data_IF_524707250729
#
_entry.id   IF_524707250729
#
_cell.length_a   1.000
_cell.length_b   1.000
_cell.length_c   1.000
_cell.angle_alpha   90.00
_cell.angle_beta   90.00
_cell.angle_gamma   90.00
#
_symmetry.space_group_name_H-M   'P 1'
#
loop_
_entity.id
_entity.type
_entity.pdbx_description
1 polymer ?
#
# COMPACT_ATOMS: atom_id res chain seq x y z
N UNK A 1 -12.03 17.84 -8.05
CA UNK A 1 -11.61 16.00 -8.65
C UNK A 1 -11.27 15.11 -7.41
N UNK A 2 -12.62 14.86 -7.75
CA UNK A 2 -13.12 14.27 -6.90
C UNK A 2 -12.28 12.47 -6.86
N UNK A 3 -11.22 12.14 -5.71
CA UNK A 3 -10.54 10.90 -5.79
C UNK A 3 -11.56 9.81 -4.98
N UNK A 4 -12.58 9.20 -5.62
CA UNK A 4 -13.15 7.56 -5.54
C UNK A 4 -14.05 7.06 -6.52
N UNK A 5 -13.70 5.95 -6.87
CA UNK A 5 -13.17 4.81 -5.64
C UNK A 5 -12.25 3.47 -6.32
N UNK A 6 -10.97 3.90 -6.88
CA UNK A 6 -9.61 2.60 -7.56
C UNK A 6 -10.05 1.79 -6.15
N UNK A 7 -10.18 1.84 -4.63
CA UNK A 7 -10.18 0.39 -4.08
C UNK A 7 -11.62 -0.25 -4.61
N UNK A 8 -12.33 -0.10 -5.27
CA UNK A 8 -13.58 -1.00 -5.45
C UNK A 8 -12.92 -1.88 -6.48
N UNK A 9 -11.88 -1.36 -7.24
CA UNK A 9 -11.35 -2.74 -8.13
C UNK A 9 -10.55 -3.87 -7.50
N UNK A 10 -10.17 -3.67 -6.26
CA UNK A 10 -9.87 -4.42 -5.63
C UNK A 10 -10.54 -5.72 -4.35
N UNK A 11 -11.65 -5.05 -4.55
CA UNK A 11 -13.19 -5.61 -3.35
C UNK A 11 -13.48 -6.68 -4.93
N UNK A 12 -13.22 -6.57 -5.77
CA UNK A 12 -14.42 -7.13 -6.93
C UNK A 12 -13.28 -8.09 -7.46
N UNK A 13 -12.30 -8.30 -6.75
CA UNK A 13 -11.50 -9.68 -7.34
C UNK A 13 -11.81 -11.53 -6.32
N UNK A 14 -12.01 -11.38 -4.99
CA UNK A 14 -13.09 -11.92 -4.39
C UNK A 14 -14.33 -11.63 -4.03
N UNK A 15 -15.38 -11.64 -4.60
CA UNK A 15 -16.68 -11.37 -4.06
C UNK A 15 -17.08 -12.46 -3.19
N UNK A 16 -16.33 -13.25 -2.99
CA UNK A 16 -16.77 -14.61 -1.94
C UNK A 16 -16.20 -14.11 -0.57
N UNK A 17 -15.34 -13.43 -0.50
CA UNK A 17 -14.78 -13.07 0.91
C UNK A 17 -14.02 -11.67 1.18
N UNK A 18 -14.34 -11.14 2.56
CA UNK A 18 -14.04 -9.98 2.93
C UNK A 18 -12.62 -9.85 3.04
N UNK A 19 -11.59 -11.29 3.20
CA UNK A 19 -10.69 -10.99 3.81
C UNK A 19 -9.62 -11.95 2.96
N UNK A 20 -8.30 -11.47 2.83
CA UNK A 20 -7.47 -11.54 1.61
C UNK A 20 -7.39 -13.44 2.33
N UNK A 21 -7.44 -14.25 1.37
CA UNK A 21 -7.01 -15.55 1.56
C UNK A 21 -5.78 -15.88 0.95
N UNK A 22 -5.06 -16.93 1.44
CA UNK A 22 -3.70 -17.30 0.70
C UNK A 22 -3.89 -19.00 0.59
N UNK A 23 -3.23 -19.02 -0.65
CA UNK A 23 -3.57 -20.75 -0.92
C UNK A 23 -3.66 -21.72 0.34
N UNK A 24 -4.24 -22.43 0.43
CA UNK A 24 -4.72 -23.19 1.91
C UNK A 24 -5.89 -22.81 2.47
N UNK A 25 -6.38 -22.08 2.40
CA UNK A 25 -7.48 -21.33 3.22
C UNK A 25 -6.92 -20.49 3.85
N UNK A 26 -5.95 -20.09 4.27
CA UNK A 26 -5.62 -19.15 5.14
C UNK A 26 -5.81 -17.65 5.15
N UNK A 27 -6.77 -17.73 5.94
CA UNK A 27 -7.38 -16.13 6.27
C UNK A 27 -6.38 -15.18 6.77
N UNK A 28 -5.69 -13.71 6.09
CA UNK A 28 -5.08 -12.96 6.57
C UNK A 28 -6.18 -11.84 7.23
N UNK A 29 -5.80 -11.93 8.41
CA UNK A 29 -7.07 -10.10 9.16
C UNK A 29 -6.70 -8.99 8.60
N UNK A 30 -6.81 -9.36 7.49
CA UNK A 30 -6.23 -7.56 6.12
C UNK A 30 -7.53 -7.80 5.29
N UNK A 31 -8.25 -6.72 4.85
CA UNK A 31 -9.42 -6.79 4.20
C UNK A 31 -8.77 -6.35 2.71
N UNK A 32 -9.43 -6.86 1.43
CA UNK A 32 -9.15 -6.37 0.21
C UNK A 32 -9.27 -4.88 0.15
N UNK A 33 -9.75 -3.99 0.91
CA UNK A 33 -10.10 -2.39 0.47
C UNK A 33 -9.10 -2.01 1.57
N UNK A 34 -7.91 -2.42 2.32
CA UNK A 34 -7.02 -2.27 3.28
C UNK A 34 -5.78 -2.30 2.29
N UNK A 35 -6.17 -2.97 1.47
CA UNK A 35 -5.15 -3.62 0.50
C UNK A 35 -5.05 -2.89 -0.81
N UNK A 36 -6.08 -2.33 -1.27
CA UNK A 36 -6.72 -1.32 -2.14
C UNK A 36 -5.71 -0.03 -1.73
N UNK A 37 -6.17 0.26 -0.72
CA UNK A 37 -5.54 1.33 -0.07
C UNK A 37 -4.00 1.49 -0.33
N UNK A 38 -3.36 0.67 0.40
CA UNK A 38 -1.97 0.20 0.24
C UNK A 38 -1.37 0.44 -1.16
N UNK A 39 -1.82 -0.32 -2.11
CA UNK A 39 -1.51 -0.81 -3.30
C UNK A 39 -1.22 0.33 -3.92
N UNK A 40 -2.12 1.24 -3.29
CA UNK A 40 -2.17 2.73 -4.47
C UNK A 40 -1.30 4.29 -3.41
N UNK A 41 -0.81 3.75 -2.56
CA UNK A 41 0.08 4.67 -2.03
C UNK A 41 1.44 4.86 -2.61
N UNK A 42 1.60 3.93 -3.49
CA UNK A 42 3.31 4.84 -4.79
C UNK A 42 2.72 5.45 -5.83
N UNK A 43 1.23 5.36 -6.25
CA UNK A 43 0.57 6.35 -6.82
C UNK A 43 0.38 7.50 -6.45
N UNK A 44 -0.03 7.80 -5.53
CA UNK A 44 -0.15 9.33 -4.56
C UNK A 44 1.01 9.94 -4.02
N UNK A 45 2.01 8.87 -3.85
CA UNK A 45 3.10 9.26 -3.17
C UNK A 45 4.00 9.87 -4.69
N UNK A 46 3.67 9.49 -5.79
CA UNK A 46 4.78 9.74 -7.20
C UNK A 46 3.95 11.44 -7.47
N UNK A 47 2.83 11.07 -7.54
CA UNK A 47 1.28 12.09 -8.03
C UNK A 47 1.99 13.51 -7.03
N UNK A 48 2.04 13.04 -5.80
CA UNK A 48 2.35 14.04 -4.51
C UNK A 48 3.65 14.94 -5.59
N UNK A 49 5.29 14.11 -5.70
CA UNK A 49 6.42 14.65 -5.90
C UNK A 49 6.17 15.24 -7.28
N UNK A 50 5.87 14.58 -8.12
CA UNK A 50 5.88 15.67 -9.66
C UNK A 50 5.03 16.70 -10.02
N UNK A 51 3.88 16.48 -8.85
CA UNK A 51 2.84 17.32 -8.79
C UNK A 51 1.49 16.82 -9.80
N UNK A 52 0.51 17.97 -10.07
CA UNK A 52 -0.68 17.59 -10.82
C UNK A 52 -0.25 16.90 -12.51
N UNK A 53 0.75 17.80 -13.05
CA UNK A 53 1.01 17.80 -14.29
C UNK A 53 1.80 16.84 -14.42
N UNK A 54 2.99 16.42 -13.67
CA UNK A 54 3.58 15.45 -13.64
C UNK A 54 2.78 13.91 -14.19
N UNK A 55 1.97 14.16 -12.69
CA UNK A 55 1.22 13.06 -12.69
C UNK A 55 0.00 12.27 -13.49
N UNK A 56 -0.44 13.44 -14.16
CA UNK A 56 -1.00 13.11 -15.53
C UNK A 56 -0.40 12.88 -16.73
N UNK A 57 1.03 12.71 -16.86
CA UNK A 57 1.57 12.66 -18.07
C UNK A 57 2.24 11.18 -17.61
N UNK A 58 2.32 10.95 -16.82
CA UNK A 58 2.84 9.15 -16.44
C UNK A 58 1.87 8.26 -16.24
N UNK A 59 0.31 8.95 -15.89
CA UNK A 59 -0.96 8.17 -15.50
C UNK A 59 -1.37 7.72 -17.39
N UNK A 60 -1.50 6.34 -17.80
CA UNK A 60 -1.74 5.97 -18.59
C UNK A 60 -3.19 4.99 -18.06
N UNK A 61 -3.94 4.93 -18.91
CA UNK A 61 -5.38 4.00 -18.87
C UNK A 61 -5.36 3.42 -20.04
N UNK A 62 -5.72 1.72 -20.27
CA UNK A 62 -5.87 1.29 -20.93
C UNK A 62 -7.30 0.83 -21.71
N UNK A 63 -7.73 0.63 -22.92
CA UNK A 63 -9.11 0.67 -23.38
C UNK A 63 -10.39 -0.06 -22.75
N UNK A 64 -10.08 -0.12 -21.45
CA UNK A 64 -11.03 -0.70 -20.13
C UNK A 64 -11.28 0.63 -19.59
N UNK A 65 -10.38 1.37 -19.22
CA UNK A 65 -10.50 2.79 -18.28
C UNK A 65 -9.23 2.17 -17.28
N UNK A 66 -8.97 0.92 -16.97
CA UNK A 66 -8.10 0.94 -15.90
C UNK A 66 -6.67 1.91 -15.84
N UNK A 67 -6.18 2.22 -14.65
CA UNK A 67 -5.11 3.02 -14.45
C UNK A 67 -3.96 2.02 -14.49
N UNK A 68 -2.72 1.78 -15.58
CA UNK A 68 -1.97 0.73 -15.31
C UNK A 68 -1.51 0.78 -13.88
N UNK A 69 -1.36 1.47 -12.89
CA UNK A 69 -1.06 1.74 -11.54
C UNK A 69 -1.87 0.80 -10.63
N UNK A 70 -2.61 0.35 -11.10
CA UNK A 70 -3.79 -0.65 -10.56
C UNK A 70 -4.20 -1.60 -11.05
N UNK A 71 -3.73 -2.01 -12.34
CA UNK A 71 -3.72 -3.02 -13.43
C UNK A 71 -2.54 -3.86 -12.88
N UNK A 72 -1.33 -3.05 -12.97
CA UNK A 72 -0.22 -4.32 -12.68
C UNK A 72 -0.36 -5.06 -10.99
N UNK A 73 -0.29 -4.42 -10.32
CA UNK A 73 -0.18 -4.92 -8.64
C UNK A 73 -1.34 -5.94 -8.38
N UNK A 74 -2.56 -5.39 -9.22
CA UNK A 74 -3.62 -6.67 -9.48
C UNK A 74 -3.31 -8.19 -9.83
N UNK A 75 -3.09 -7.63 -10.98
CA UNK A 75 -2.20 -8.98 -12.05
C UNK A 75 -1.31 -9.67 -11.09
N UNK A 76 0.09 -9.02 -10.67
CA UNK A 76 0.88 -9.58 -9.71
C UNK A 76 0.30 -10.02 -8.01
N UNK A 77 -0.89 -9.68 -7.99
CA UNK A 77 -1.21 -10.23 -6.56
C UNK A 77 -2.04 -11.74 -7.37
N UNK A 78 -2.99 -11.30 -8.33
CA UNK A 78 -3.51 -12.76 -9.12
C UNK A 78 -2.88 -13.97 -9.14
N UNK A 79 -1.59 -13.51 -10.10
CA UNK A 79 -0.23 -14.62 -10.20
C UNK A 79 -0.09 -15.36 -8.79
N UNK A 80 0.53 -14.02 -7.49
CA UNK A 80 0.86 -14.81 -6.76
C UNK A 80 0.27 -15.48 -5.49
N UNK A 81 -1.15 -15.41 -5.93
CA UNK A 81 -2.60 -16.32 -4.85
C UNK A 81 -2.23 -17.68 -5.98
N UNK A 82 -1.68 -18.01 -7.23
CA UNK A 82 -1.49 -19.00 -7.64
C UNK A 82 -0.56 -20.18 -7.45
N UNK A 83 0.43 -19.37 -7.02
CA UNK A 83 1.59 -20.17 -6.60
C UNK A 83 1.52 -20.93 -5.21
N UNK A 84 2.08 -21.90 -4.89
CA UNK A 84 2.69 -22.63 -3.50
C UNK A 84 2.40 -21.69 -2.52
N UNK A 85 1.89 -22.16 -1.48
CA UNK A 85 2.14 -21.28 0.29
C UNK A 85 3.11 -20.82 0.28
N UNK A 86 4.39 -21.29 0.41
CA UNK A 86 5.20 -21.00 0.79
C UNK A 86 6.20 -19.81 0.13
N UNK A 87 5.86 -19.89 -1.29
CA UNK A 87 6.81 -18.81 -2.60
C UNK A 87 5.46 -17.88 -2.05
N UNK A 88 4.33 -17.88 -2.03
CA UNK A 88 3.30 -16.63 -2.14
C UNK A 88 3.08 -16.14 -0.80
N UNK A 89 3.69 -17.00 0.16
CA UNK A 89 3.83 -16.19 1.65
C UNK A 89 5.00 -15.32 1.49
N UNK A 90 6.09 -16.07 0.86
CA UNK A 90 7.28 -14.82 1.36
C UNK A 90 7.56 -13.99 0.30
N UNK A 91 6.96 -13.74 -0.93
CA UNK A 91 6.86 -12.31 -2.09
C UNK A 91 6.22 -11.92 -1.59
N UNK A 92 4.47 -11.88 -0.60
CA UNK A 92 3.71 -11.57 -0.51
C UNK A 92 4.29 -10.66 0.97
N UNK A 93 4.94 -11.41 1.47
CA UNK A 93 5.52 -10.37 3.01
C UNK A 93 6.88 -9.29 2.62
N UNK A 94 7.34 -9.61 1.73
CA UNK A 94 8.67 -9.23 1.00
C UNK A 94 7.68 -7.57 0.40
N UNK A 95 7.07 -8.21 -0.67
CA UNK A 95 5.97 -7.17 -1.36
C UNK A 95 5.14 -6.24 -0.37
N UNK A 96 4.30 -6.74 0.41
CA UNK A 96 4.17 -5.97 1.80
C UNK A 96 4.75 -4.95 2.69
N UNK A 97 5.84 -5.84 3.33
CA UNK A 97 6.85 -4.59 3.83
C UNK A 97 7.26 -3.89 3.16
N UNK A 98 7.78 -4.12 1.82
CA UNK A 98 7.84 -2.75 0.89
C UNK A 98 6.82 -1.69 0.79
N UNK A 99 5.68 -1.77 0.30
CA UNK A 99 4.24 -0.50 0.34
C UNK A 99 4.13 -0.72 1.58
N UNK A 100 4.17 -1.16 2.97
CA UNK A 100 3.87 -0.54 4.01
C UNK A 100 5.07 0.86 4.24
N UNK A 101 6.26 0.28 4.00
CA UNK A 101 7.40 1.72 4.19
C UNK A 101 7.07 2.80 3.31
N UNK A 102 6.22 2.17 1.96
CA UNK A 102 5.79 3.29 1.27
C UNK A 102 4.67 3.91 1.32
N UNK A 103 3.73 3.28 2.21
CA UNK A 103 2.32 4.25 2.63
C UNK A 103 2.87 5.14 3.99
N UNK A 104 3.94 4.39 4.64
CA UNK A 104 4.56 5.22 5.66
C UNK A 104 5.05 6.75 5.63
N UNK A 105 6.24 6.50 4.51
CA UNK A 105 6.77 6.89 3.61
C UNK A 105 5.25 8.68 2.86
N UNK A 106 4.69 8.32 2.44
CA UNK A 106 3.45 8.74 2.06
C UNK A 106 2.66 9.49 3.12
N UNK A 107 2.76 8.91 4.09
CA UNK A 107 1.72 9.29 5.65
C UNK A 107 2.63 10.70 6.21
N UNK A 108 4.26 10.31 5.91
CA UNK A 108 4.87 11.67 6.27
C UNK A 108 4.74 12.71 5.56
N UNK A 109 4.91 12.39 4.06
CA UNK A 109 4.91 13.26 3.46
C UNK A 109 4.05 14.49 3.08
N UNK A 110 2.47 13.46 2.93
CA UNK A 110 1.42 14.53 3.02
C UNK A 110 0.32 14.92 4.26
N UNK A 111 1.31 14.58 5.40
CA UNK A 111 0.47 15.14 6.83
C UNK A 111 2.05 15.53 7.30
N UNK A 112 1.94 16.77 7.44
CA UNK A 112 3.56 17.38 8.19
C UNK A 112 3.30 16.99 9.96
N UNK A 113 1.95 16.96 10.25
CA UNK A 113 1.65 16.61 11.76
C UNK A 113 2.07 15.17 11.98
N UNK A 114 1.85 14.56 11.26
CA UNK A 114 2.43 12.94 11.74
C UNK A 114 4.30 13.19 11.47
N UNK A 115 4.25 13.81 10.72
CA UNK A 115 5.97 13.82 10.88
C UNK A 115 6.55 14.36 12.21
N UNK A 116 5.67 15.49 12.46
CA UNK A 116 6.11 16.08 13.86
C UNK A 116 5.68 15.49 15.07
N UNK A 117 4.30 14.34 14.61
CA UNK A 117 5.05 13.42 16.08
C UNK A 117 5.42 12.40 16.02
N UNK A 118 6.09 11.88 14.89
CA UNK A 118 6.91 10.74 14.90
C UNK A 118 8.25 11.44 15.20
N UNK A 119 8.57 12.40 14.61
CA UNK A 119 9.84 13.22 15.52
C UNK A 119 9.56 13.77 16.78
N UNK A 120 8.90 13.57 17.62
CA UNK A 120 8.27 13.74 18.60
C UNK A 120 8.76 12.57 19.81
N UNK A 121 8.57 11.93 18.80
CA UNK A 121 7.95 10.60 19.78
C UNK A 121 10.02 9.95 19.60
N UNK A 122 10.24 10.30 18.47
CA UNK A 122 11.81 9.84 18.41
C UNK A 122 12.47 10.48 19.35
N UNK A 123 12.44 11.22 19.61
CA UNK A 123 13.04 12.28 20.64
C UNK A 123 12.81 12.08 22.24
N UNK A 124 11.45 11.90 22.71
CA UNK A 124 11.46 11.09 23.55
C UNK A 124 11.76 9.83 23.90
N UNK A 125 11.94 8.54 22.95
CA UNK A 125 12.21 7.44 23.12
C UNK A 125 14.01 7.60 23.11
N UNK A 126 14.56 8.60 22.43
CA UNK A 126 16.08 8.95 22.35
C UNK A 126 16.22 9.11 23.74
N UNK A 127 15.37 9.95 24.16
CA UNK A 127 16.05 10.75 25.50
C UNK A 127 16.05 9.85 26.63
N UNK A 128 14.76 9.15 26.73
CA UNK A 128 14.56 7.98 27.88
C UNK A 128 15.61 6.60 27.50
N UNK A 129 16.39 6.63 26.58
CA UNK A 129 17.18 6.07 26.18
C UNK A 129 18.73 6.30 26.84
N UNK A 130 18.74 7.25 26.71
CA UNK A 130 19.82 7.71 27.39
C UNK A 130 19.97 8.11 28.67
N UNK A 131 18.43 8.81 29.32
CA UNK A 131 18.25 8.30 30.86
C UNK A 131 18.36 7.01 31.50
N UNK A 132 18.17 5.92 30.82
CA UNK A 132 18.41 4.43 31.28
C UNK A 132 20.02 3.59 31.41
N UNK A 133 20.94 5.05 30.86
CA UNK A 133 22.41 3.96 30.21
C UNK A 133 22.99 5.26 31.21
N UNK A 134 22.94 6.36 31.74
CA UNK A 134 23.44 6.65 32.88
C UNK A 134 22.70 6.43 34.44
#
# INVERSE_FOLDING_TARGET
>A
MDAHPLSSSFATIQQESRYVSLGGGFEMPLTYHQLGVIFESPHRLVCHWWGLDGCARYEHYDEEGASQWVKMPMFGFQWLLKQNIAVSGILFFVAFTLLCMINVMEMLAMNPIHAICFMVAFVVVRRRTVKKVV
#
